data_IF_171792536441
#
_entry.id   IF_171792536441
#
_cell.length_a   1.000
_cell.length_b   1.000
_cell.length_c   1.000
_cell.angle_alpha   90.00
_cell.angle_beta   90.00
_cell.angle_gamma   90.00
#
_symmetry.space_group_name_H-M   'P 1'
#
loop_
_entity.id
_entity.type
_entity.pdbx_description
1 polymer ?
#
# COMPACT_ATOMS: atom_id res chain seq x y z
N UNK A 1 -2.10 -0.56 13.86
CA UNK A 1 -3.87 -0.69 14.15
C UNK A 1 -4.08 -2.26 14.36
N UNK A 2 -3.21 -3.01 14.18
CA UNK A 2 -3.14 -5.06 14.39
C UNK A 2 -2.94 -4.77 15.16
N UNK A 3 -3.38 -5.52 16.38
CA UNK A 3 -2.66 -6.23 17.69
C UNK A 3 -2.54 -8.02 17.28
N UNK A 4 -3.43 -8.49 16.40
CA UNK A 4 -2.70 -10.34 15.98
C UNK A 4 -3.78 -10.19 14.66
N UNK A 5 -2.99 -11.23 14.16
CA UNK A 5 -3.92 -11.66 12.97
C UNK A 5 -3.75 -13.18 13.09
N UNK A 6 -4.82 -14.35 13.01
CA UNK A 6 -4.56 -15.63 13.49
C UNK A 6 -5.63 -16.14 11.59
N UNK A 7 -4.72 -17.45 11.40
CA UNK A 7 -5.21 -18.08 10.50
C UNK A 7 -5.54 -19.17 10.23
N UNK A 8 -7.16 -19.40 10.29
CA UNK A 8 -8.05 -20.80 10.40
C UNK A 8 -7.63 -21.36 9.66
N UNK A 9 -7.03 -22.47 9.09
CA UNK A 9 -7.00 -22.90 7.36
C UNK A 9 -7.55 -24.62 7.88
N UNK A 10 -8.23 -25.08 8.72
CA UNK A 10 -8.74 -26.00 8.82
C UNK A 10 -10.26 -25.57 9.38
N UNK A 11 -10.90 -26.72 8.79
CA UNK A 11 -12.52 -26.93 8.81
C UNK A 11 -13.38 -26.56 9.45
N UNK A 12 -12.74 -27.08 11.10
CA UNK A 12 -13.34 -27.35 12.59
C UNK A 12 -13.84 -25.70 13.01
N UNK A 13 -12.27 -25.05 12.98
CA UNK A 13 -12.38 -23.66 13.65
C UNK A 13 -12.74 -22.84 12.42
N UNK A 14 -13.10 -22.93 11.31
CA UNK A 14 -13.56 -21.92 10.22
C UNK A 14 -15.03 -22.21 10.20
N UNK A 15 -15.33 -23.31 10.78
CA UNK A 15 -16.98 -23.44 10.62
C UNK A 15 -18.00 -22.76 11.46
N UNK A 16 -17.38 -22.04 12.23
CA UNK A 16 -18.41 -21.24 13.23
C UNK A 16 -18.60 -19.46 12.01
N UNK A 17 -18.00 -19.49 11.02
CA UNK A 17 -17.82 -18.23 10.02
C UNK A 17 -18.86 -18.83 8.98
N UNK A 18 -19.21 -19.72 8.84
CA UNK A 18 -20.21 -20.17 7.71
C UNK A 18 -19.49 -20.71 6.37
N UNK A 19 -20.31 -20.76 5.70
CA UNK A 19 -20.09 -21.53 3.90
C UNK A 19 -18.73 -20.63 3.31
N UNK A 20 -18.67 -19.63 3.36
CA UNK A 20 -17.67 -18.59 2.98
C UNK A 20 -16.38 -19.21 3.87
N UNK A 21 -16.37 -19.69 4.92
CA UNK A 21 -14.97 -20.02 5.51
C UNK A 21 -14.25 -21.40 4.26
N UNK A 22 -14.98 -21.58 3.63
CA UNK A 22 -14.15 -22.64 2.43
C UNK A 22 -12.51 -22.54 2.40
N UNK A 23 -12.36 -21.47 2.04
CA UNK A 23 -11.00 -21.57 1.64
C UNK A 23 -10.27 -20.84 3.11
N UNK A 24 -10.59 -20.90 3.73
CA UNK A 24 -9.97 -20.72 5.51
C UNK A 24 -10.45 -19.42 5.63
N UNK A 25 -10.12 -18.78 6.85
CA UNK A 25 -10.41 -17.37 7.57
C UNK A 25 -9.09 -16.79 8.32
N UNK A 26 -9.04 -15.58 7.76
CA UNK A 26 -7.88 -14.33 8.46
C UNK A 26 -8.62 -13.56 9.32
N UNK A 27 -8.50 -13.82 10.28
CA UNK A 27 -9.19 -13.04 11.96
C UNK A 27 -8.27 -12.30 12.06
N UNK A 28 -8.89 -10.79 11.81
CA UNK A 28 -7.84 -9.30 12.66
C UNK A 28 -8.53 -8.98 13.80
N UNK A 29 -7.51 -8.75 14.71
CA UNK A 29 -7.93 -8.10 16.06
C UNK A 29 -6.97 -6.77 15.81
N UNK A 30 -8.17 -5.54 16.24
CA UNK A 30 -7.27 -4.44 16.36
C UNK A 30 -6.70 -4.58 17.79
N UNK A 31 -5.99 -2.98 17.82
CA UNK A 31 -5.63 -2.58 19.18
C UNK A 31 -6.92 -2.23 19.77
N UNK A 32 -6.73 -2.46 21.46
CA UNK A 32 -7.47 -2.03 22.07
C UNK A 32 -6.95 -1.29 23.20
N UNK A 33 -7.64 -0.42 23.69
CA UNK A 33 -7.21 0.50 25.04
C UNK A 33 -6.26 -0.65 26.09
N UNK A 34 -5.57 -0.47 26.74
CA UNK A 34 -5.12 -1.10 27.77
C UNK A 34 -5.49 0.05 29.37
N UNK A 35 -5.87 -0.24 30.18
CA UNK A 35 -5.66 -0.07 31.46
C UNK A 35 -4.82 0.35 32.08
N UNK A 36 -4.86 1.56 32.51
CA UNK A 36 -3.29 2.52 33.02
C UNK A 36 -3.30 3.58 32.90
N UNK A 37 -1.99 4.24 33.00
CA UNK A 37 -1.79 5.53 32.39
C UNK A 37 -1.90 5.96 31.32
N UNK A 38 -2.51 7.06 30.45
CA UNK A 38 -2.31 7.44 28.93
C UNK A 38 -1.00 7.31 28.40
N UNK A 39 -1.39 7.04 27.07
CA UNK A 39 0.42 6.94 26.62
C UNK A 39 0.22 7.39 24.91
N UNK A 40 0.70 8.06 24.52
CA UNK A 40 0.85 8.72 23.40
C UNK A 40 1.88 7.94 22.80
N UNK A 41 2.01 7.54 21.31
CA UNK A 41 2.66 6.60 20.35
C UNK A 41 2.77 7.14 19.13
N UNK A 42 3.95 7.81 18.45
CA UNK A 42 4.28 8.25 17.20
C UNK A 42 5.63 7.66 16.55
N UNK A 43 4.72 6.69 15.82
CA UNK A 43 5.45 6.05 14.62
C UNK A 43 5.79 6.67 13.39
N UNK A 44 6.71 6.31 12.56
CA UNK A 44 7.46 7.18 11.55
C UNK A 44 8.18 6.12 10.57
N UNK A 45 7.31 6.03 9.57
CA UNK A 45 7.96 4.68 8.51
C UNK A 45 8.14 5.58 7.17
N UNK A 46 9.86 5.61 7.04
CA UNK A 46 10.08 5.80 5.55
C UNK A 46 10.62 4.78 4.93
N UNK A 47 10.56 4.51 3.41
CA UNK A 47 10.60 3.78 2.50
C UNK A 47 11.22 4.20 0.79
N UNK A 48 11.93 3.85 0.41
CA UNK A 48 12.03 4.16 -0.78
C UNK A 48 12.08 2.82 -1.78
N UNK A 49 10.93 2.61 -2.90
CA UNK A 49 10.65 2.21 -4.00
C UNK A 49 11.27 2.37 -5.28
N UNK A 50 12.28 1.35 -5.43
CA UNK A 50 13.31 1.63 -7.03
C UNK A 50 12.91 -0.25 -8.05
N UNK A 51 12.93 0.63 -8.89
CA UNK A 51 12.65 -1.38 -9.68
C UNK A 51 13.66 -2.06 -9.82
N UNK A 52 13.34 -3.03 -9.14
CA UNK A 52 14.94 -4.28 -9.06
C UNK A 52 15.55 -4.70 -10.36
N UNK A 53 13.98 -4.85 -11.35
CA UNK A 53 14.32 -5.70 -12.65
C UNK A 53 14.09 -5.11 -13.86
N UNK A 54 14.28 -5.18 -14.78
CA UNK A 54 13.91 -4.33 -16.23
C UNK A 54 14.52 -4.98 -17.12
N UNK A 55 13.77 -5.50 -18.50
CA UNK A 55 14.32 -6.05 -19.18
C UNK A 55 15.25 -5.35 -20.18
N UNK A 56 16.13 -5.64 -20.60
CA UNK A 56 17.26 -4.97 -21.36
C UNK A 56 16.02 -4.54 -22.90
N UNK A 57 16.21 -2.99 -23.19
CA UNK A 57 15.23 -2.77 -24.70
C UNK A 57 16.62 -2.60 -25.61
N UNK A 58 16.11 -2.87 -26.71
CA UNK A 58 16.84 -2.32 -27.82
C UNK A 58 17.26 -1.10 -28.00
N UNK A 59 18.18 -0.71 -28.06
CA UNK A 59 18.30 0.27 -28.57
C UNK A 59 17.77 1.11 -29.92
N UNK A 60 18.16 2.58 -30.39
CA UNK A 60 17.82 2.49 -31.86
C UNK A 60 18.66 2.17 -32.58
N UNK A 61 19.70 1.80 -32.74
CA UNK A 61 20.41 1.07 -33.68
C UNK A 61 19.72 -0.46 -33.53
N UNK A 62 19.97 -1.12 -32.60
CA UNK A 62 19.43 -2.47 -32.63
C UNK A 62 18.22 -2.40 -32.69
N UNK A 63 17.33 -1.62 -32.29
CA UNK A 63 16.02 -1.54 -32.69
C UNK A 63 15.60 -1.57 -34.45
N UNK A 64 16.23 -0.88 -34.97
CA UNK A 64 16.21 -0.29 -36.19
C UNK A 64 17.00 -1.77 -37.37
N UNK A 65 17.77 -2.12 -36.75
CA UNK A 65 18.45 -3.30 -37.41
C UNK A 65 17.77 -4.72 -37.06
N UNK A 66 17.32 -4.61 -36.10
CA UNK A 66 15.90 -6.40 -36.16
C UNK A 66 15.07 -5.98 -36.72
N UNK A 67 14.38 -4.32 -37.04
CA UNK A 67 13.38 -4.60 -37.18
C UNK A 67 13.13 -4.80 -39.43
N UNK A 68 14.33 -4.19 -39.49
CA UNK A 68 15.11 -4.02 -41.02
C UNK A 68 15.20 -5.59 -41.23
N UNK A 69 15.64 -6.80 -40.61
CA UNK A 69 16.27 -7.80 -40.63
C UNK A 69 14.98 -8.44 -40.83
N UNK A 70 14.07 -8.43 -39.99
CA UNK A 70 12.70 -8.71 -40.17
C UNK A 70 12.05 -8.20 -41.31
N UNK A 71 11.89 -7.54 -42.49
CA UNK A 71 11.76 -7.30 -43.34
C UNK A 71 10.15 -5.83 -43.19
N UNK A 72 10.64 -5.49 -41.88
CA UNK A 72 9.43 -4.62 -41.50
C UNK A 72 9.68 -3.56 -41.62
N UNK A 73 11.11 -3.31 -41.95
CA UNK A 73 11.56 -1.44 -42.14
C UNK A 73 12.36 -1.60 -43.52
N UNK A 74 12.03 -0.38 -44.08
CA UNK A 74 13.31 -0.42 -45.35
C UNK A 74 14.51 -0.71 -44.89
N UNK A 75 15.40 -1.24 -46.27
CA UNK A 75 17.09 -1.17 -45.82
C UNK A 75 17.98 0.08 -45.66
N UNK A 76 17.14 0.86 -45.84
CA UNK A 76 17.37 2.34 -46.20
C UNK A 76 16.88 3.09 -44.84
N UNK A 77 16.44 2.71 -44.00
CA UNK A 77 15.53 3.39 -43.01
C UNK A 77 16.17 4.50 -42.34
N UNK A 78 17.54 3.50 -41.89
CA UNK A 78 18.59 4.12 -40.85
C UNK A 78 18.88 5.36 -41.60
N UNK A 79 19.34 5.78 -43.15
CA UNK A 79 20.05 6.82 -43.70
C UNK A 79 19.00 7.91 -43.59
N UNK A 80 17.48 7.45 -43.81
CA UNK A 80 16.68 8.31 -44.47
C UNK A 80 16.07 9.19 -42.65
N UNK A 81 15.77 8.00 -41.88
CA UNK A 81 14.66 8.49 -41.04
C UNK A 81 15.42 8.71 -39.65
N UNK A 82 16.79 8.27 -39.11
CA UNK A 82 17.25 8.07 -37.98
C UNK A 82 18.80 9.33 -38.18
N UNK A 83 19.02 10.11 -37.01
CA UNK A 83 19.68 11.03 -36.91
C UNK A 83 21.05 10.50 -36.36
N UNK A 84 21.35 8.92 -36.74
CA UNK A 84 22.18 8.07 -35.87
C UNK A 84 23.08 8.77 -34.58
N UNK A 85 22.03 9.05 -34.36
CA UNK A 85 22.84 10.15 -32.63
C UNK A 85 21.80 9.49 -31.45
N UNK A 86 20.59 10.26 -32.10
CA UNK A 86 18.89 10.33 -31.10
C UNK A 86 18.83 8.05 -30.47
N UNK A 87 19.20 8.12 -28.86
CA UNK A 87 19.16 7.06 -28.65
C UNK A 87 18.38 7.18 -27.16
N UNK A 88 16.96 7.25 -27.72
CA UNK A 88 15.88 7.67 -26.17
C UNK A 88 15.78 6.69 -25.33
N UNK A 89 16.34 6.40 -23.51
CA UNK A 89 15.96 5.31 -22.72
C UNK A 89 14.96 5.72 -22.37
N UNK A 90 13.77 5.03 -22.90
CA UNK A 90 11.78 4.76 -22.71
C UNK A 90 12.00 4.51 -21.33
N UNK A 91 12.73 3.60 -20.72
CA UNK A 91 12.57 3.28 -19.17
C UNK A 91 12.81 4.55 -18.00
N UNK A 92 13.86 5.29 -18.41
CA UNK A 92 14.55 6.14 -17.60
C UNK A 92 13.72 7.73 -17.48
N UNK A 93 12.71 7.60 -18.78
CA UNK A 93 11.87 8.23 -19.50
C UNK A 93 10.27 8.38 -18.33
N UNK A 94 10.28 6.98 -18.08
CA UNK A 94 8.52 6.38 -17.30
C UNK A 94 9.14 6.31 -16.33
N UNK A 95 9.88 6.17 -15.88
CA UNK A 95 10.24 5.62 -14.03
C UNK A 95 11.11 6.25 -13.43
N UNK A 96 11.07 6.77 -12.00
CA UNK A 96 11.89 7.26 -11.15
C UNK A 96 11.85 6.60 -10.09
N UNK A 97 12.85 6.64 -8.92
CA UNK A 97 12.72 6.32 -7.46
C UNK A 97 11.86 6.38 -6.62
N UNK A 98 10.62 6.08 -6.45
CA UNK A 98 9.57 7.20 -5.64
C UNK A 98 9.87 6.80 -3.74
N UNK A 99 9.50 7.67 -3.20
CA UNK A 99 9.09 7.25 -1.64
C UNK A 99 8.08 7.31 -1.09
N UNK A 100 7.67 6.38 0.22
CA UNK A 100 6.76 6.24 1.06
C UNK A 100 6.80 6.67 2.47
N UNK A 101 5.86 7.54 3.04
CA UNK A 101 5.97 7.99 3.62
C UNK A 101 4.70 7.42 4.69
N UNK A 102 4.64 7.11 5.76
CA UNK A 102 3.58 6.81 7.05
C UNK A 102 4.35 7.40 8.23
N UNK A 103 2.99 8.25 8.53
CA UNK A 103 3.13 9.05 10.06
C UNK A 103 1.87 8.10 10.80
N UNK A 104 2.11 7.36 11.88
CA UNK A 104 0.81 7.36 12.91
C UNK A 104 0.96 7.85 14.17
N UNK A 105 0.19 8.25 14.71
CA UNK A 105 -0.30 8.80 15.98
C UNK A 105 -1.07 8.26 16.54
N UNK A 106 -0.86 7.35 18.23
CA UNK A 106 -2.26 7.04 18.42
C UNK A 106 -2.07 7.25 20.11
N UNK A 107 -3.21 7.23 20.64
CA UNK A 107 -3.54 7.57 22.20
C UNK A 107 -4.12 6.24 22.50
N UNK A 108 -3.70 5.68 23.82
CA UNK A 108 -3.97 4.79 24.30
C UNK A 108 -4.17 4.53 25.84
N UNK A 109 -5.21 4.22 26.72
CA UNK A 109 -5.29 4.88 28.38
C UNK A 109 -6.86 4.28 28.56
N UNK A 110 -6.79 3.84 29.90
CA UNK A 110 -7.73 3.73 30.81
C UNK A 110 -7.87 3.29 32.06
N UNK A 111 -9.35 2.98 32.18
CA UNK A 111 -9.14 2.80 33.97
C UNK A 111 -9.91 1.43 34.02
N UNK A 112 -9.98 1.49 35.53
CA UNK A 112 -11.06 0.29 35.84
C UNK A 112 -12.59 0.69 35.42
N UNK A 113 -13.13 1.04 34.86
CA UNK A 113 -14.31 1.48 33.82
C UNK A 113 -14.50 1.32 32.59
N UNK A 114 -13.58 1.73 31.70
CA UNK A 114 -12.99 1.73 30.70
C UNK A 114 -11.77 1.76 30.13
N UNK A 115 -11.58 1.54 28.66
CA UNK A 115 -10.55 1.61 28.12
C UNK A 115 -10.90 2.75 26.98
N UNK A 116 -10.02 3.24 26.24
CA UNK A 116 -10.09 3.79 24.76
C UNK A 116 -8.24 3.62 24.22
N UNK A 117 -8.40 3.49 22.71
CA UNK A 117 -7.71 3.31 21.43
C UNK A 117 -7.80 4.43 20.67
N UNK A 118 -7.08 5.46 20.24
CA UNK A 118 -7.45 6.30 19.59
C UNK A 118 -6.08 6.12 18.22
N UNK A 119 -6.21 6.24 17.42
CA UNK A 119 -5.29 6.57 16.45
C UNK A 119 -5.22 7.31 14.80
N UNK A 120 -4.41 7.82 14.10
CA UNK A 120 -4.79 8.81 13.40
C UNK A 120 -3.32 8.43 12.67
N UNK A 121 -3.83 7.74 11.20
CA UNK A 121 -2.22 7.33 10.64
C UNK A 121 -2.49 8.00 9.21
N UNK A 122 -1.46 8.56 8.67
CA UNK A 122 -1.29 9.09 7.35
C UNK A 122 -0.14 8.27 6.41
N UNK A 123 -0.97 7.79 5.15
CA UNK A 123 0.27 7.01 4.22
C UNK A 123 0.73 8.16 3.07
N UNK A 124 1.41 8.71 2.09
CA UNK A 124 1.92 8.78 0.98
C UNK A 124 2.66 8.13 0.59
N UNK A 125 2.12 7.45 -0.29
CA UNK A 125 3.42 6.72 -1.60
C UNK A 125 2.92 7.84 -2.96
N UNK A 126 4.33 8.04 -3.19
CA UNK A 126 4.57 8.83 -4.77
C UNK A 126 4.84 7.59 -5.78
N UNK A 127 4.52 6.53 -6.06
CA UNK A 127 4.62 5.38 -6.86
C UNK A 127 6.30 5.51 -7.78
N UNK A 128 5.70 5.09 -8.60
CA UNK A 128 7.52 5.15 -9.58
C UNK A 128 7.78 5.50 -10.83
N UNK A 129 6.28 5.42 -11.01
CA UNK A 129 5.93 6.42 -12.54
C UNK A 129 6.35 7.76 -12.30
N UNK A 130 7.14 8.41 -13.36
CA UNK A 130 7.51 9.71 -13.29
C UNK A 130 6.49 11.33 -13.54
N UNK A 131 6.13 12.18 -13.12
CA UNK A 131 5.50 12.94 -12.81
C UNK A 131 4.25 12.93 -12.07
N UNK A 132 4.21 11.82 -10.77
CA UNK A 132 3.26 11.91 -10.02
C UNK A 132 1.91 10.92 -10.44
N UNK A 133 2.61 10.29 -11.98
CA UNK A 133 0.95 9.85 -12.45
C UNK A 133 0.56 8.43 -11.55
N UNK A 134 1.08 7.89 -10.38
CA UNK A 134 0.81 6.57 -9.77
C UNK A 134 0.94 6.49 -8.52
N UNK A 135 0.61 7.83 -7.74
CA UNK A 135 0.31 8.37 -6.15
C UNK A 135 -0.93 7.74 -5.48
N UNK A 136 -1.09 7.01 -3.98
CA UNK A 136 -1.20 7.08 -3.48
C UNK A 136 -1.71 7.68 -1.97
N UNK A 137 -2.12 8.12 -1.66
CA UNK A 137 -2.45 8.99 -0.38
C UNK A 137 -3.96 8.37 0.77
N UNK A 138 -3.75 7.85 1.77
CA UNK A 138 -4.86 7.78 2.61
C UNK A 138 -4.44 8.37 4.18
N UNK A 139 -5.46 8.67 4.62
CA UNK A 139 -5.42 8.96 6.03
C UNK A 139 -6.85 8.14 6.71
N UNK A 140 -6.71 7.64 7.39
CA UNK A 140 -7.22 6.71 8.33
C UNK A 140 -7.47 6.95 9.69
N UNK A 141 -8.27 7.17 10.19
CA UNK A 141 -8.86 7.32 11.92
C UNK A 141 -9.59 6.51 12.46
N UNK A 142 -9.25 5.82 13.29
CA UNK A 142 -9.41 4.75 14.25
C UNK A 142 -9.53 4.62 15.80
N UNK A 143 -10.78 4.19 15.95
CA UNK A 143 -11.41 4.63 17.53
C UNK A 143 -12.26 3.69 17.88
N UNK A 144 -11.33 2.43 19.25
CA UNK A 144 -12.00 1.33 19.86
C UNK A 144 -11.90 1.84 21.23
N UNK A 145 -13.06 1.92 21.54
CA UNK A 145 -13.55 2.45 23.41
C UNK A 145 -14.32 1.42 24.04
N UNK A 146 -14.19 0.81 25.21
CA UNK A 146 -15.28 0.19 26.21
C UNK A 146 -15.15 0.69 27.09
N UNK A 147 -16.70 0.55 27.60
CA UNK A 147 -16.89 0.82 28.91
C UNK A 147 -17.87 0.11 30.19
N UNK A 148 -17.54 0.46 30.82
CA UNK A 148 -18.41 -0.80 32.18
C UNK A 148 -19.06 0.37 32.82
N UNK A 149 -20.36 0.07 32.31
CA UNK A 149 -21.40 1.30 32.81
C UNK A 149 -22.11 0.42 34.29
N UNK A 150 -22.20 -0.69 34.09
CA UNK A 150 -22.52 -1.80 34.91
C UNK A 150 -21.57 -2.77 35.10
N UNK A 151 -21.26 -3.70 36.29
CA UNK A 151 -20.81 -5.39 36.66
C UNK A 151 -21.08 -6.11 35.54
N UNK A 152 -22.45 -5.96 34.90
CA UNK A 152 -23.47 -6.71 34.02
C UNK A 152 -23.53 -5.59 32.83
N UNK A 153 -23.04 -4.87 32.84
CA UNK A 153 -23.32 -4.31 31.15
C UNK A 153 -21.93 -3.17 31.09
N UNK A 154 -21.33 -3.83 29.72
CA UNK A 154 -20.67 -3.45 29.12
C UNK A 154 -20.96 -2.91 27.70
N UNK A 155 -20.35 -1.19 27.32
CA UNK A 155 -20.65 -0.93 26.13
C UNK A 155 -19.25 -0.20 25.68
N UNK A 156 -19.48 -0.82 23.44
CA UNK A 156 -18.51 -0.55 23.75
C UNK A 156 -18.24 -0.11 21.90
N UNK A 157 -17.07 0.49 21.17
CA UNK A 157 -17.28 0.53 20.17
C UNK A 157 -15.92 0.69 19.37
N UNK A 158 -16.28 0.35 17.69
CA UNK A 158 -14.87 -0.13 17.07
C UNK A 158 -15.35 0.89 15.52
N UNK A 159 -14.18 1.55 15.60
CA UNK A 159 -14.72 2.32 14.18
C UNK A 159 -13.66 2.76 13.48
N UNK A 160 -13.55 2.83 12.32
CA UNK A 160 -12.48 3.32 11.61
C UNK A 160 -12.97 3.92 10.13
N UNK A 161 -12.61 5.20 10.05
CA UNK A 161 -12.97 5.74 9.16
C UNK A 161 -11.88 6.16 7.81
N UNK A 162 -11.89 6.26 6.83
CA UNK A 162 -10.67 6.06 6.13
C UNK A 162 -11.27 7.24 4.60
N UNK A 163 -9.93 7.76 4.39
CA UNK A 163 -10.19 8.58 3.39
C UNK A 163 -9.18 8.43 2.40
N UNK A 164 -9.12 8.15 0.93
CA UNK A 164 -7.69 8.04 0.23
C UNK A 164 -7.92 8.80 -1.23
N UNK A 165 -6.93 8.43 -1.95
CA UNK A 165 -6.89 9.87 -3.34
C UNK A 165 -5.87 8.85 -3.56
N UNK A 166 -6.52 8.03 -4.84
CA UNK A 166 -5.47 7.31 -6.11
C UNK A 166 -5.43 8.25 -7.04
N UNK A 167 -4.01 8.08 -7.87
CA UNK A 167 -4.00 8.56 -9.04
C UNK A 167 -3.58 7.18 -10.03
N UNK A 168 -4.12 6.53 -10.96
CA UNK A 168 -3.51 5.82 -12.11
C UNK A 168 -3.05 6.26 -13.22
N UNK A 169 -2.15 5.57 -13.54
CA UNK A 169 -1.55 6.05 -15.19
C UNK A 169 -3.16 5.64 -16.11
N UNK A 170 -3.78 6.81 -16.77
CA UNK A 170 -4.50 6.35 -17.39
C UNK A 170 -3.92 6.03 -18.44
N UNK A 171 -4.67 4.49 -19.10
CA UNK A 171 -4.47 3.90 -20.07
C UNK A 171 -5.33 4.77 -21.27
#
# INVERSE_FOLDING_TARGET
DIASMEVLKDAASAAIYGAEAGNGVILISTKKGKAGQGKITYDFQFATQSISHMPKLLNSEEYINYMSEGGILAKDYMEVNWDGKTNTNWIDMAFENSRMTKHNLAFTGGGEQGNYYLSLTYLDNDGIVKGKNDSYQRMTATINAEYNIKPWLKVGTTNQIEKYNVRNVSS
#
